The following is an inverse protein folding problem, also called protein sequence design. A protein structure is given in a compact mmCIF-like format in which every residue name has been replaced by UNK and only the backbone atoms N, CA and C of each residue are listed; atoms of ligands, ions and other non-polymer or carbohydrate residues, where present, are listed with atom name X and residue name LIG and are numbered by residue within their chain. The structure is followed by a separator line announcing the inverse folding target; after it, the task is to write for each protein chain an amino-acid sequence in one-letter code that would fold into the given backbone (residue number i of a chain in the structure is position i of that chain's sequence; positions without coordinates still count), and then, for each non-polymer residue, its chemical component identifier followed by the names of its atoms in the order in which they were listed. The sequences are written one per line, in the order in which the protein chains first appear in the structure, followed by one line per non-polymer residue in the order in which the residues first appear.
data_IF_317764200381
#
_entry.id   IF_317764200381
#
_cell.length_a   1.000
_cell.length_b   1.000
_cell.length_c   1.000
_cell.angle_alpha   90.00
_cell.angle_beta   90.00
_cell.angle_gamma   90.00
#
_symmetry.space_group_name_H-M   'P 1'
#
loop_
_entity.id
_entity.type
_entity.pdbx_description
1 polymer ?
#
# COMPACT_ATOMS: atom_id res chain seq x y z
N UNK A 1 -14.66 8.02 -12.31
CA UNK A 1 -15.71 6.96 -11.69
C UNK A 1 -16.55 7.09 -12.47
N UNK A 2 -17.00 5.93 -13.09
CA UNK A 2 -18.23 5.95 -14.52
C UNK A 2 -19.76 5.69 -13.75
N UNK A 3 -19.43 6.67 -13.19
CA UNK A 3 -21.11 7.04 -12.33
C UNK A 3 -21.98 5.98 -11.18
N UNK A 4 -21.06 4.82 -10.94
CA UNK A 4 -21.40 3.93 -9.76
C UNK A 4 -21.24 4.43 -8.51
N UNK A 5 -22.53 4.19 -7.48
CA UNK A 5 -21.76 4.46 -5.91
C UNK A 5 -21.17 3.52 -5.74
N UNK A 6 -20.38 3.69 -4.79
CA UNK A 6 -19.22 3.15 -3.89
C UNK A 6 -19.34 2.10 -3.25
N UNK A 7 -20.58 1.55 -3.32
CA UNK A 7 -21.31 0.23 -3.06
C UNK A 7 -21.03 -0.87 -4.07
N UNK A 8 -21.63 -0.42 -5.63
CA UNK A 8 -21.63 -1.35 -6.43
C UNK A 8 -20.24 -0.61 -7.00
N UNK A 9 -19.48 -0.20 -7.36
CA UNK A 9 -18.19 -0.30 -7.71
C UNK A 9 -17.28 -1.47 -6.87
N UNK A 10 -17.49 -1.55 -5.47
CA UNK A 10 -16.98 -2.59 -4.83
C UNK A 10 -17.51 -3.82 -5.01
N UNK A 11 -18.38 -4.40 -5.21
CA UNK A 11 -19.59 -5.64 -5.34
C UNK A 11 -18.87 -5.64 -6.95
N UNK A 12 -18.94 -4.71 -8.12
CA UNK A 12 -18.13 -5.42 -9.50
C UNK A 12 -16.57 -5.65 -9.00
N UNK A 13 -15.53 -4.92 -8.52
CA UNK A 13 -14.35 -5.05 -8.31
C UNK A 13 -14.48 -6.56 -7.28
N UNK A 14 -15.21 -6.53 -6.32
CA UNK A 14 -15.03 -8.04 -5.73
C UNK A 14 -15.63 -9.22 -6.60
N UNK A 15 -16.15 -9.12 -7.19
CA UNK A 15 -16.51 -10.43 -8.39
C UNK A 15 -15.97 -10.46 -9.45
N UNK A 16 -14.92 -9.46 -9.90
CA UNK A 16 -13.81 -9.40 -10.74
C UNK A 16 -12.44 -10.27 -10.19
N UNK A 17 -12.36 -9.74 -9.07
CA UNK A 17 -11.54 -10.33 -8.58
C UNK A 17 -11.71 -12.32 -7.54
N UNK A 18 -12.98 -12.41 -7.77
CA UNK A 18 -13.48 -13.56 -7.05
C UNK A 18 -13.24 -14.42 -8.34
N UNK A 19 -13.26 -14.19 -9.84
CA UNK A 19 -13.10 -15.08 -10.74
C UNK A 19 -11.62 -15.23 -11.09
N UNK A 20 -10.83 -15.02 -10.49
CA UNK A 20 -9.44 -15.32 -10.59
C UNK A 20 -8.64 -16.08 -9.53
N UNK A 21 -9.41 -15.56 -8.18
CA UNK A 21 -9.03 -16.08 -7.09
C UNK A 21 -8.66 -17.65 -7.04
N UNK A 22 -9.76 -18.43 -7.35
CA UNK A 22 -9.14 -19.93 -7.75
C UNK A 22 -7.80 -20.45 -8.28
N UNK A 23 -7.32 -19.20 -9.33
CA UNK A 23 -6.42 -19.68 -10.22
C UNK A 23 -5.35 -19.41 -9.62
N UNK A 24 -5.33 -18.33 -9.12
CA UNK A 24 -4.25 -17.44 -8.28
C UNK A 24 -3.95 -18.44 -7.61
N UNK A 25 -4.68 -18.60 -6.34
CA UNK A 25 -4.31 -20.14 -5.99
C UNK A 25 -4.09 -21.40 -6.03
N UNK A 26 -4.66 -21.78 -7.47
CA UNK A 26 -3.99 -22.77 -7.85
C UNK A 26 -2.04 -22.29 -8.31
N UNK A 27 -2.07 -21.52 -8.38
CA UNK A 27 -0.77 -21.37 -8.84
C UNK A 27 -0.07 -20.66 -7.93
N UNK A 28 -0.19 -20.36 -6.59
CA UNK A 28 0.49 -20.01 -5.32
C UNK A 28 0.60 -18.64 -6.01
N UNK A 29 0.33 -17.95 -6.22
CA UNK A 29 0.26 -16.53 -6.30
C UNK A 29 -1.45 -15.49 -5.94
N UNK A 30 -0.72 -14.44 -5.03
CA UNK A 30 -1.72 -13.41 -4.23
C UNK A 30 -2.31 -12.60 -5.39
N UNK A 31 -3.12 -11.89 -5.61
CA UNK A 31 -3.92 -11.15 -6.60
C UNK A 31 -3.73 -10.10 -5.32
N UNK A 32 -3.17 -8.86 -5.44
CA UNK A 32 -3.32 -7.80 -4.48
C UNK A 32 -4.04 -6.42 -5.29
N UNK A 33 -5.01 -6.05 -4.71
CA UNK A 33 -6.07 -4.55 -5.07
C UNK A 33 -4.77 -3.56 -4.26
N UNK A 34 -4.44 -2.65 -5.11
CA UNK A 34 -3.70 -2.08 -4.35
C UNK A 34 -4.43 -0.24 -3.75
N UNK A 35 -4.15 0.41 -3.13
CA UNK A 35 -4.57 1.72 -2.26
C UNK A 35 -4.50 2.63 -3.03
N UNK A 36 -4.83 2.54 -4.34
CA UNK A 36 -4.31 3.78 -5.83
C UNK A 36 -5.50 4.69 -6.24
N UNK A 37 -5.15 5.67 -6.72
CA UNK A 37 -6.50 6.37 -7.39
C UNK A 37 -8.03 6.35 -6.56
N UNK A 38 -8.88 6.03 -7.50
CA UNK A 38 -10.14 5.57 -6.95
C UNK A 38 -10.56 4.90 -6.03
N UNK A 39 -9.41 4.30 -4.96
CA UNK A 39 -8.92 3.60 -3.91
C UNK A 39 -8.19 3.40 -3.09
N UNK A 40 -7.94 5.18 -2.65
CA UNK A 40 -7.03 5.57 -1.66
C UNK A 40 -7.79 5.59 -0.42
N UNK A 41 -9.16 5.22 -0.67
CA UNK A 41 -10.12 5.01 0.56
C UNK A 41 -9.17 3.53 1.24
N UNK A 42 -8.99 3.50 2.54
CA UNK A 42 -8.40 2.13 2.78
C UNK A 42 -9.65 1.30 3.61
N UNK A 43 -10.72 2.17 3.81
CA UNK A 43 -12.42 1.32 4.15
C UNK A 43 -12.89 1.28 3.08
N UNK A 44 -12.63 1.58 2.06
CA UNK A 44 -13.47 0.54 0.36
C UNK A 44 -12.88 -0.42 0.14
N UNK A 45 -11.26 -0.39 0.34
CA UNK A 45 -10.55 -1.49 -0.02
C UNK A 45 -10.89 -2.62 0.92
N UNK A 46 -10.60 -2.50 2.27
CA UNK A 46 -11.12 -3.43 3.35
C UNK A 46 -12.88 -3.56 3.01
N UNK A 47 -13.65 -2.81 2.59
CA UNK A 47 -15.04 -3.69 1.91
C UNK A 47 -14.86 -4.93 0.67
N UNK A 48 -13.90 -4.20 -0.23
CA UNK A 48 -13.99 -5.12 -1.41
C UNK A 48 -13.18 -6.30 -0.73
N UNK A 49 -12.16 -6.39 0.44
CA UNK A 49 -11.75 -7.67 0.47
C UNK A 49 -12.84 -8.62 1.79
N UNK A 50 -13.31 -7.95 2.42
CA UNK A 50 -14.86 -8.46 3.30
C UNK A 50 -15.15 -9.12 2.15
N UNK A 51 -15.60 -8.31 1.05
CA UNK A 51 -16.74 -8.67 -0.34
C UNK A 51 -16.27 -10.24 -1.00
N UNK A 52 -14.78 -10.44 -1.17
CA UNK A 52 -14.24 -10.88 -1.90
C UNK A 52 -13.92 -12.39 -1.23
N UNK A 53 -13.27 -12.36 0.00
CA UNK A 53 -13.07 -13.38 1.19
C UNK A 53 -12.75 -14.47 0.63
N UNK A 54 -11.27 -14.39 0.16
CA UNK A 54 -10.08 -15.39 -0.64
C UNK A 54 -9.07 -15.60 -0.16
N UNK A 55 -8.35 -16.50 0.20
CA UNK A 55 -6.79 -16.00 0.63
C UNK A 55 -5.93 -15.91 -0.68
N UNK A 56 -6.46 -16.17 -1.46
CA UNK A 56 -5.48 -16.39 -2.68
C UNK A 56 -5.21 -14.36 -3.44
N UNK A 57 -6.36 -13.84 -2.38
CA UNK A 57 -6.80 -11.80 -2.94
C UNK A 57 -6.01 -11.76 -1.31
N UNK A 58 -5.84 -10.15 -1.93
CA UNK A 58 -4.67 -9.62 -0.66
C UNK A 58 -5.00 -7.94 -1.17
N UNK A 59 -4.24 -6.72 -0.74
CA UNK A 59 -3.97 -5.96 -0.28
C UNK A 59 -2.39 -5.83 -1.06
N UNK A 60 -2.10 -4.52 -1.31
CA UNK A 60 -0.98 -4.11 -1.73
C UNK A 60 -1.33 -2.34 -1.22
N UNK A 61 -0.63 -2.64 -0.24
CA UNK A 61 -0.85 -1.42 0.54
C UNK A 61 0.19 -0.17 -0.25
N UNK A 62 -0.24 0.85 -0.75
CA UNK A 62 0.83 1.89 -1.14
C UNK A 62 -0.16 3.02 0.07
N UNK A 63 1.45 3.69 1.28
CA UNK A 63 1.40 3.99 2.59
C UNK A 63 1.23 5.34 2.04
N UNK A 64 1.39 5.76 0.79
CA UNK A 64 1.36 7.14 0.50
C UNK A 64 -0.25 7.81 0.23
N UNK A 65 -0.69 7.13 -0.71
CA UNK A 65 -2.11 7.55 -1.53
C UNK A 65 -2.92 7.84 -0.02
N UNK A 66 -3.63 6.92 0.66
CA UNK A 66 -4.14 7.17 1.61
C UNK A 66 -4.57 8.11 2.00
N UNK A 67 -3.02 8.78 2.81
CA UNK A 67 -2.40 9.64 3.77
C UNK A 67 -2.29 11.35 2.70
N UNK A 68 -1.68 11.11 1.46
CA UNK A 68 -1.89 12.54 0.80
C UNK A 68 -2.97 12.86 0.53
N UNK A 69 -4.22 11.85 0.00
CA UNK A 69 -5.31 11.84 -0.54
C UNK A 69 -6.37 13.17 0.63
N UNK A 70 -5.55 12.66 1.90
CA UNK A 70 -6.60 12.77 3.26
C UNK A 70 -7.40 11.94 3.62
N UNK A 71 -7.71 10.46 3.08
CA UNK A 71 -8.92 9.61 3.45
C UNK A 71 -8.39 9.02 4.79
N UNK A 72 -7.23 9.26 5.09
CA UNK A 72 -6.61 8.44 6.59
C UNK A 72 -5.18 8.28 6.88
N UNK A 73 -5.14 8.36 8.19
CA UNK A 73 -3.93 8.62 8.60
C UNK A 73 -2.92 7.10 8.37
N UNK A 74 -1.94 6.91 8.74
CA UNK A 74 -1.12 6.33 8.63
C UNK A 74 -2.01 4.81 9.11
N UNK A 75 -1.85 5.37 10.50
CA UNK A 75 -2.58 4.09 11.88
C UNK A 75 -3.68 3.50 11.15
N UNK A 76 -4.85 4.38 10.84
CA UNK A 76 -5.56 4.57 10.38
C UNK A 76 -6.03 3.06 9.26
N UNK A 77 -5.49 4.11 8.37
CA UNK A 77 -4.81 2.71 6.96
C UNK A 77 -4.35 1.49 7.54
N UNK A 78 -3.44 1.35 8.05
CA UNK A 78 -2.67 0.26 8.39
C UNK A 78 -4.05 -0.66 9.08
N UNK A 79 -4.77 -0.22 10.24
CA UNK A 79 -5.75 -0.27 11.13
C UNK A 79 -7.05 -1.32 9.82
N UNK A 80 -7.07 -0.44 8.89
CA UNK A 80 -8.31 -1.03 8.12
C UNK A 80 -8.50 -2.29 7.32
N UNK A 81 -6.43 -1.93 7.21
CA UNK A 81 -5.80 -3.25 5.85
C UNK A 81 -5.50 -4.56 6.43
N UNK A 82 -4.66 -4.13 7.44
CA UNK A 82 -3.61 -5.46 8.21
C UNK A 82 -3.62 -6.93 7.86
N UNK A 83 -5.27 -7.12 7.83
CA UNK A 83 -5.70 -8.51 7.71
C UNK A 83 -5.61 -8.86 6.43
N UNK A 84 -5.49 -8.14 5.41
CA UNK A 84 -5.02 -8.32 4.05
C UNK A 84 -3.63 -7.97 3.27
N UNK A 85 -2.88 -7.08 3.77
CA UNK A 85 -1.45 -7.09 3.39
C UNK A 85 -0.78 -7.76 2.96
N UNK A 86 -0.65 -8.49 1.71
CA UNK A 86 0.27 -9.13 1.41
C UNK A 86 1.94 -8.45 0.70
N UNK A 87 1.83 -7.36 0.27
CA UNK A 87 2.44 -6.75 0.03
C UNK A 87 2.39 -4.96 0.38
N UNK A 88 3.65 -4.18 -0.10
CA UNK A 88 3.52 -2.74 0.29
C UNK A 88 4.26 -1.91 -0.92
N UNK A 89 3.53 -1.19 -1.69
CA UNK A 89 4.46 0.14 -2.01
C UNK A 89 4.86 1.56 -1.05
N UNK A 90 6.22 1.94 -1.47
CA UNK A 90 6.73 2.98 -0.65
C UNK A 90 7.27 3.84 -1.80
N UNK A 91 6.89 5.33 -1.33
CA UNK A 91 7.74 6.21 -2.74
C UNK A 91 7.10 7.35 -1.36
N UNK A 92 8.40 8.49 -1.02
CA UNK A 92 7.88 9.77 -0.51
C UNK A 92 7.62 11.22 -1.43
N UNK A 93 7.03 11.80 -1.30
CA UNK A 93 7.07 12.56 -2.20
C UNK A 93 6.02 13.98 -1.21
N UNK A 94 6.28 14.89 -1.73
CA UNK A 94 5.79 16.62 -1.30
C UNK A 94 4.74 16.51 -2.48
N UNK A 95 3.36 16.99 -1.74
CA UNK A 95 2.23 17.10 -2.56
C UNK A 95 1.86 18.54 -2.94
N UNK A 96 2.13 18.94 -4.11
CA UNK A 96 1.78 20.05 -4.53
C UNK A 96 0.31 20.22 -5.38
N UNK A 97 -0.43 21.34 -5.75
CA UNK A 97 -1.63 21.70 -6.13
C UNK A 97 -1.82 20.44 -7.47
N UNK A 98 -0.60 20.26 -8.37
CA UNK A 98 -0.80 20.03 -9.96
C UNK A 98 -0.28 18.53 -9.47
N UNK A 99 0.57 18.28 -8.52
CA UNK A 99 1.45 16.84 -8.64
C UNK A 99 1.58 16.41 -7.77
N UNK A 100 2.02 14.80 -7.80
CA UNK A 100 3.40 14.91 -6.34
C UNK A 100 5.09 14.91 -7.13
N UNK A 101 5.93 15.51 -6.18
CA UNK A 101 6.72 15.82 -6.55
C UNK A 101 7.73 14.67 -5.69
N UNK A 102 8.20 13.82 -6.37
CA UNK A 102 8.82 12.43 -5.25
C UNK A 102 10.39 13.25 -4.92
N UNK A 103 10.84 13.09 -3.17
CA UNK A 103 11.76 13.34 -2.43
C UNK A 103 11.98 11.89 -1.93
N UNK A 104 13.66 12.31 -1.58
CA UNK A 104 14.32 11.04 -0.71
C UNK A 104 12.86 10.57 0.72
N UNK A 105 13.36 9.40 0.78
CA UNK A 105 12.30 8.31 1.70
C UNK A 105 12.75 9.13 3.03
N UNK A 106 11.60 10.01 3.86
CA UNK A 106 11.67 10.28 5.21
C UNK A 106 12.33 11.68 5.28
N UNK A 107 12.55 12.79 3.97
CA UNK A 107 11.89 14.27 3.55
C UNK A 107 11.37 14.50 3.33
N UNK A 108 9.78 13.58 3.09
CA UNK A 108 8.82 14.46 2.41
C UNK A 108 7.61 14.23 3.52
N UNK A 109 6.50 14.35 2.78
CA UNK A 109 5.33 14.22 4.26
C UNK A 109 5.14 12.62 4.01
N UNK A 110 5.28 11.75 4.16
CA UNK A 110 4.92 10.74 4.12
C UNK A 110 5.76 10.09 5.41
N UNK A 111 4.90 9.09 6.34
CA UNK A 111 5.84 8.72 7.73
C UNK A 111 5.86 7.04 7.45
N UNK A 112 7.43 7.38 6.80
CA UNK A 112 7.65 5.48 6.47
C UNK A 112 8.20 4.55 7.56
N UNK A 113 8.98 5.44 8.56
CA UNK A 113 9.52 4.91 9.98
C UNK A 113 7.79 4.84 10.55
N UNK A 114 7.15 5.57 10.69
CA UNK A 114 5.78 4.92 11.26
C UNK A 114 5.04 3.70 10.41
N UNK A 115 5.14 3.59 9.24
CA UNK A 115 4.63 2.40 8.22
C UNK A 115 4.99 1.20 8.54
N UNK A 116 6.79 1.23 8.85
CA UNK A 116 7.37 0.16 8.90
C UNK A 116 7.08 -0.30 10.62
N UNK A 117 7.20 0.52 11.31
CA UNK A 117 6.83 -0.03 12.96
C UNK A 117 5.55 -0.14 13.12
N UNK A 118 4.30 -0.53 12.15
CA UNK A 118 3.34 -0.77 12.15
C UNK A 118 3.22 -2.33 11.75
N UNK A 119 4.44 -2.54 10.23
CA UNK A 119 4.53 -3.60 9.52
C UNK A 119 4.97 -4.66 11.21
N UNK A 120 6.08 -4.50 11.17
CA UNK A 120 6.95 -4.92 12.57
C UNK A 120 5.99 -5.53 13.75
N UNK A 121 4.74 -4.66 13.88
CA UNK A 121 4.00 -5.60 14.48
C UNK A 121 3.09 -6.71 14.77
N UNK A 122 3.27 -6.95 12.93
CA UNK A 122 2.18 -8.41 12.23
C UNK A 122 3.15 -9.09 12.47
N UNK A 123 4.29 -8.94 12.13
CA UNK A 123 5.52 -9.69 11.80
C UNK A 123 5.38 -10.30 10.28
N UNK A 124 5.16 -8.97 9.31
CA UNK A 124 5.30 -8.98 7.62
C UNK A 124 7.01 -8.95 7.64
N UNK A 125 6.57 -10.17 6.74
CA UNK A 125 8.04 -10.79 6.16
C UNK A 125 7.93 -10.95 4.45
N UNK A 126 6.88 -9.92 3.80
CA UNK A 126 6.80 -10.04 2.38
C UNK A 126 7.88 -8.37 1.97
N UNK A 127 8.01 -7.78 0.95
CA UNK A 127 8.54 -7.02 0.42
C UNK A 127 7.97 -5.32 0.79
N UNK A 128 8.95 -5.04 0.81
CA UNK A 128 8.28 -3.09 0.53
C UNK A 128 8.94 -2.72 -0.89
N UNK A 129 8.22 -2.64 -1.90
CA UNK A 129 8.95 -1.86 -3.74
C UNK A 129 8.63 -0.64 -3.46
N UNK A 130 9.37 0.00 -3.65
CA UNK A 130 9.24 0.95 -4.58
C UNK A 130 9.04 1.18 -5.40
N UNK A 131 8.12 2.35 -5.76
CA UNK A 131 7.09 2.86 -7.13
C UNK A 131 7.54 4.55 -7.17
N UNK A 132 8.76 4.64 -8.20
CA UNK A 132 8.99 6.31 -8.77
C UNK A 132 8.96 5.85 -9.85
N UNK A 133 7.51 6.84 -10.72
CA UNK A 133 7.57 7.28 -12.10
C UNK A 133 8.14 8.22 -12.39
N UNK A 134 9.69 8.25 -13.52
CA UNK A 134 10.24 9.26 -14.38
C UNK A 134 10.94 10.37 -13.37
N UNK A 135 11.88 9.71 -12.03
CA UNK A 135 12.18 10.34 -11.39
C UNK A 135 13.85 10.50 -11.55
N UNK A 136 14.70 10.09 -10.10
CA UNK A 136 16.01 10.08 -10.84
C UNK A 136 16.61 8.51 -11.31
N UNK A 137 18.00 8.58 -11.60
CA UNK A 137 18.42 7.13 -12.48
C UNK A 137 18.12 5.74 -10.77
N UNK A 138 17.97 5.04 -11.33
CA UNK A 138 17.01 3.84 -10.51
C UNK A 138 18.96 3.60 -9.49
N UNK A 139 19.91 3.38 -10.35
CA UNK A 139 21.35 3.18 -10.28
C UNK A 139 21.87 4.68 -8.69
N UNK A 140 21.05 5.80 -8.88
CA UNK A 140 21.31 6.70 -8.00
C UNK A 140 20.31 6.43 -6.55
N UNK A 141 19.41 6.49 -6.88
CA UNK A 141 17.94 6.37 -5.24
C UNK A 141 18.18 5.46 -5.24
N UNK A 142 17.86 4.36 -5.61
CA UNK A 142 17.42 2.77 -5.00
C UNK A 142 18.45 2.45 -3.93
N UNK A 143 20.08 2.84 -3.81
CA UNK A 143 20.85 2.16 -2.72
C UNK A 143 20.34 3.51 -1.40
N UNK A 144 19.86 4.68 -1.51
CA UNK A 144 19.36 5.63 -0.84
C UNK A 144 18.54 5.29 -0.16
N UNK A 145 17.44 4.94 -0.80
CA UNK A 145 16.06 4.49 -0.08
C UNK A 145 16.31 2.74 0.86
N UNK A 146 17.14 2.13 -0.29
CA UNK A 146 16.83 1.27 0.63
C UNK A 146 17.83 0.92 1.96
N UNK A 147 19.00 1.98 1.73
CA UNK A 147 19.64 2.37 2.82
C UNK A 147 18.74 2.99 4.42
N UNK A 148 17.49 3.90 3.83
CA UNK A 148 17.05 4.48 4.66
C UNK A 148 15.84 3.51 5.24
N UNK A 149 15.52 2.99 4.13
CA UNK A 149 14.26 1.56 4.47
C UNK A 149 15.03 0.93 5.89
N UNK A 150 15.80 0.06 5.60
CA UNK A 150 16.77 -0.75 6.30
C UNK A 150 17.21 0.25 7.61
N UNK A 151 16.90 1.19 8.05
CA UNK A 151 17.44 2.04 8.94
C UNK A 151 16.24 1.83 9.71
N UNK A 152 15.00 2.21 9.40
CA UNK A 152 14.00 2.34 10.12
C UNK A 152 13.41 1.05 10.38
N UNK A 153 13.83 -0.28 9.72
CA UNK A 153 13.70 -1.54 9.88
C UNK A 153 14.06 -2.18 11.57
N UNK A 154 15.64 -1.75 11.08
CA UNK A 154 16.13 -1.66 12.41
C UNK A 154 15.96 -1.26 13.78
N UNK A 155 15.71 0.07 13.64
CA UNK A 155 14.87 0.82 14.91
C UNK A 155 13.57 0.40 15.08
N UNK A 156 12.99 -0.13 14.32
CA UNK A 156 11.48 -0.63 14.91
C UNK A 156 11.64 -2.30 15.55
N UNK A 157 12.65 -2.99 15.20
CA UNK A 157 12.98 -4.03 16.07
C UNK A 157 13.63 -3.76 17.00
N UNK A 158 14.55 -2.58 17.73
CA UNK A 158 15.40 -2.68 18.69
C UNK A 158 14.24 -2.67 19.95
N UNK A 159 12.98 -1.29 19.49
CA UNK A 159 11.77 -0.93 19.90
C UNK A 159 10.86 -1.94 20.74
N UNK A 160 10.90 -2.96 20.36
CA UNK A 160 10.24 -4.53 20.80
C UNK A 160 10.90 -5.06 22.21
#
# INVERSE_FOLDING_TARGET
GGGLSRADAALLVAGALRRVATHAQQRGVIVCMETHDDWCNPQDVAAVMRLVNHPAIGVNWDIMHPVRTGHATMDAAFAALRPWIHHVHVHDGVVTVQRIEYVPIGTGAIDHRRAVELLATTNYQDYLSGEWIGWEPAEVHLPRELATLKEYERQAVARR
#
